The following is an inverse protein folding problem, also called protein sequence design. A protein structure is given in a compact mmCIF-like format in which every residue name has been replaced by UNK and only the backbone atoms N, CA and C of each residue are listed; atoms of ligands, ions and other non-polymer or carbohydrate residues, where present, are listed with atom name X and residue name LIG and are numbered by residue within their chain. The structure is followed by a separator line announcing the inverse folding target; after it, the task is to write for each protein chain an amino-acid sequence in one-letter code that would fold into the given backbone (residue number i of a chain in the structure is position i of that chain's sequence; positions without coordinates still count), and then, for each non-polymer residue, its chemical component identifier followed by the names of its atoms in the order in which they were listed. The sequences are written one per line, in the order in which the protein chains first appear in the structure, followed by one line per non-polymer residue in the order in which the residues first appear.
data_IF_292989149474
#
_entry.id   IF_292989149474
#
_cell.length_a   1.000
_cell.length_b   1.000
_cell.length_c   1.000
_cell.angle_alpha   90.00
_cell.angle_beta   90.00
_cell.angle_gamma   90.00
#
_symmetry.space_group_name_H-M   'P 1'
#
loop_
_entity.id
_entity.type
_entity.pdbx_description
1 polymer ?
#
# COMPACT_ATOMS: atom_id res chain seq x y z
N UNK A 1 -20.62 13.96 -15.95
CA UNK A 1 -21.67 12.76 -15.75
C UNK A 1 -21.23 11.39 -15.32
N UNK A 2 -20.35 10.92 -15.82
CA UNK A 2 -19.44 9.50 -14.60
C UNK A 2 -19.37 9.65 -13.52
N UNK A 3 -19.07 10.55 -12.49
CA UNK A 3 -18.63 10.74 -11.46
C UNK A 3 -20.35 10.38 -10.44
N UNK A 4 -21.12 10.78 -11.00
CA UNK A 4 -22.67 10.62 -9.97
C UNK A 4 -23.05 9.41 -9.60
N UNK A 5 -22.75 8.54 -11.05
CA UNK A 5 -23.58 7.25 -10.80
C UNK A 5 -22.41 6.38 -10.06
N UNK A 6 -20.75 6.27 -10.15
CA UNK A 6 -20.28 5.95 -9.40
C UNK A 6 -20.40 6.17 -7.54
N UNK A 7 -20.58 7.58 -7.22
CA UNK A 7 -21.11 7.94 -6.28
C UNK A 7 -22.44 7.14 -5.66
N UNK A 8 -23.51 7.06 -5.87
CA UNK A 8 -24.64 6.87 -5.83
C UNK A 8 -24.35 4.93 -5.85
N UNK A 9 -23.55 4.14 -6.51
CA UNK A 9 -22.99 2.88 -6.12
C UNK A 9 -22.73 2.42 -5.12
N UNK A 10 -20.98 3.34 -4.48
CA UNK A 10 -20.41 3.35 -3.33
C UNK A 10 -21.50 3.52 -2.07
N UNK A 11 -22.34 4.64 -2.37
CA UNK A 11 -23.27 4.75 -1.36
C UNK A 11 -24.33 3.48 -0.67
N UNK A 12 -24.78 3.27 -2.45
CA UNK A 12 -25.73 1.90 -1.96
C UNK A 12 -24.80 0.47 -1.28
N UNK A 13 -23.80 0.45 -1.44
CA UNK A 13 -23.11 -0.80 -0.97
C UNK A 13 -22.62 -0.72 0.83
N UNK A 14 -23.36 -1.44 1.25
CA UNK A 14 -22.99 -1.98 2.73
C UNK A 14 -22.28 -3.22 2.97
N UNK A 15 -20.97 -3.07 4.04
CA UNK A 15 -20.12 -4.25 4.34
C UNK A 15 -19.32 -3.90 3.32
N UNK A 16 -18.77 -3.24 3.07
CA UNK A 16 -17.77 -3.42 1.49
C UNK A 16 -16.12 -3.46 2.73
N UNK A 17 -15.65 -4.52 2.80
CA UNK A 17 -14.33 -4.90 3.22
C UNK A 17 -13.36 -4.65 2.37
N UNK A 18 -13.02 -4.75 0.99
CA UNK A 18 -12.03 -4.35 0.86
C UNK A 18 -12.43 -3.63 -0.65
N UNK A 19 -11.43 -2.26 -0.56
CA UNK A 19 -11.89 -1.01 -1.50
C UNK A 19 -10.43 -0.75 -2.30
N UNK A 20 -10.78 -0.74 -3.31
CA UNK A 20 -10.28 -0.43 -4.74
C UNK A 20 -10.67 0.47 -5.52
N UNK A 21 -9.98 1.83 -5.21
CA UNK A 21 -10.17 3.66 -5.71
C UNK A 21 -9.13 3.75 -6.79
N UNK A 22 -9.45 3.88 -8.09
CA UNK A 22 -8.02 4.13 -8.95
C UNK A 22 -8.78 6.07 -9.09
N UNK A 23 -8.12 6.75 -9.78
CA UNK A 23 -7.43 7.90 -9.59
C UNK A 23 -8.62 8.60 -10.39
N UNK A 24 -9.90 9.27 -9.96
CA UNK A 24 -10.80 9.76 -11.15
C UNK A 24 -9.82 11.54 -11.09
N UNK A 25 -9.55 11.72 -12.30
CA UNK A 25 -9.36 13.12 -12.04
C UNK A 25 -9.99 14.38 -11.90
N UNK A 26 -10.45 14.55 -10.79
CA UNK A 26 -11.57 15.57 -10.82
C UNK A 26 -11.84 15.82 -9.04
N UNK A 27 -12.09 16.75 -8.75
CA UNK A 27 -12.36 17.66 -7.34
C UNK A 27 -13.51 16.82 -6.71
N UNK A 28 -13.96 15.63 -7.09
CA UNK A 28 -15.12 14.94 -6.71
C UNK A 28 -15.05 14.04 -5.17
N UNK A 29 -14.97 14.73 -4.04
CA UNK A 29 -14.72 14.18 -2.71
C UNK A 29 -15.97 13.30 -2.91
N UNK A 30 -15.65 11.58 -2.56
CA UNK A 30 -16.28 11.00 -2.39
C UNK A 30 -16.25 10.68 -0.96
N UNK A 31 -17.91 10.58 -0.35
CA UNK A 31 -18.02 10.52 0.97
C UNK A 31 -18.08 8.96 0.79
N UNK A 32 -17.10 8.50 1.56
CA UNK A 32 -16.70 7.35 1.97
C UNK A 32 -16.39 6.73 3.48
N UNK A 33 -16.74 7.66 4.90
CA UNK A 33 -17.17 7.63 5.30
C UNK A 33 -18.09 6.09 6.36
N UNK A 34 -19.18 6.42 5.24
CA UNK A 34 -20.36 4.76 5.69
C UNK A 34 -19.53 3.47 5.13
N UNK A 35 -18.65 3.52 4.23
CA UNK A 35 -18.05 1.96 3.90
C UNK A 35 -16.95 0.90 5.05
N UNK A 36 -16.46 2.43 5.81
CA UNK A 36 -15.24 1.64 6.93
C UNK A 36 -14.72 0.53 6.33
N UNK A 37 -13.59 0.72 4.86
CA UNK A 37 -13.17 -0.63 5.03
C UNK A 37 -12.21 -1.50 5.60
N UNK A 38 -11.90 -2.66 5.90
CA UNK A 38 -10.14 -3.25 6.11
C UNK A 38 -9.47 -2.83 5.52
N UNK A 39 -9.56 -3.38 4.17
CA UNK A 39 -8.35 -3.40 3.13
C UNK A 39 -9.14 -2.28 2.35
N UNK A 40 -7.85 -1.01 1.73
CA UNK A 40 -7.71 -0.05 0.61
C UNK A 40 -6.66 0.37 -0.07
N UNK A 41 -7.16 0.49 -1.22
CA UNK A 41 -5.66 0.49 -2.25
C UNK A 41 -6.10 1.56 -2.70
N UNK A 42 -5.94 2.76 -2.74
CA UNK A 42 -5.80 4.17 -3.72
C UNK A 42 -4.44 5.27 -3.52
N UNK A 43 -4.75 6.12 -4.68
CA UNK A 43 -3.57 7.17 -4.44
C UNK A 43 -4.02 8.14 -3.55
N UNK A 44 -2.48 8.36 -3.08
CA UNK A 44 -2.33 9.16 -1.81
C UNK A 44 -2.83 10.44 -2.30
N UNK A 45 -3.28 11.21 -3.17
CA UNK A 45 -3.84 12.33 -3.69
C UNK A 45 -4.97 12.27 -3.45
N UNK A 46 -5.86 10.97 -4.22
CA UNK A 46 -7.69 10.96 -3.34
C UNK A 46 -7.70 10.63 -2.34
N UNK A 47 -6.91 10.55 -1.59
CA UNK A 47 -7.17 10.49 -0.18
C UNK A 47 -7.03 11.24 0.34
N UNK A 48 -6.31 12.17 0.42
CA UNK A 48 -6.04 13.33 1.34
C UNK A 48 -7.73 14.36 1.70
N UNK A 49 -8.58 14.57 0.33
CA UNK A 49 -9.63 14.55 1.06
C UNK A 49 -10.70 13.91 2.33
N UNK A 50 -10.04 12.66 2.26
CA UNK A 50 -10.77 12.19 2.68
C UNK A 50 -10.13 12.18 4.59
N UNK A 51 -8.98 12.44 4.18
CA UNK A 51 -8.31 12.44 5.49
C UNK A 51 -8.57 13.08 6.19
N UNK A 52 -9.09 14.56 5.56
CA UNK A 52 -9.50 16.13 6.49
C UNK A 52 -10.79 15.51 6.94
N UNK A 53 -11.66 14.96 5.69
CA UNK A 53 -13.28 15.39 5.99
C UNK A 53 -13.70 14.27 6.89
N UNK A 54 -12.91 12.87 7.01
CA UNK A 54 -13.85 11.44 7.33
C UNK A 54 -12.82 10.56 7.79
N UNK A 55 -11.91 10.89 9.09
CA UNK A 55 -10.93 10.46 9.78
C UNK A 55 -11.35 9.10 10.20
N UNK A 56 -13.07 8.95 10.54
CA UNK A 56 -13.66 7.58 10.66
C UNK A 56 -13.78 6.55 10.06
N UNK A 57 -13.68 6.52 8.79
CA UNK A 57 -13.56 5.70 7.77
C UNK A 57 -12.05 4.91 8.28
N UNK A 58 -11.40 5.53 8.80
CA UNK A 58 -9.58 4.89 8.51
C UNK A 58 -9.66 3.86 9.91
N UNK A 59 -10.60 3.93 10.50
CA UNK A 59 -10.10 3.56 12.40
C UNK A 59 -10.19 1.75 11.74
N UNK A 60 -10.57 1.11 10.77
CA UNK A 60 -10.79 -0.34 10.53
C UNK A 60 -9.79 -0.60 9.36
N UNK A 61 -8.77 -0.22 9.25
CA UNK A 61 -7.81 0.20 7.97
C UNK A 61 -6.96 -0.91 8.58
N UNK A 62 -6.62 -2.19 8.16
CA UNK A 62 -5.82 -3.00 8.56
C UNK A 62 -4.65 -2.89 7.52
N UNK A 63 -5.20 -3.30 6.04
CA UNK A 63 -4.29 -3.10 4.76
C UNK A 63 -4.54 -1.79 3.79
N UNK A 64 -3.44 -0.76 3.93
CA UNK A 64 -3.26 0.22 3.02
C UNK A 64 -2.49 0.29 1.77
N UNK A 65 -2.78 0.20 0.65
CA UNK A 65 -2.33 0.24 -0.43
C UNK A 65 -2.41 1.93 -0.95
N UNK A 66 -0.96 2.39 -1.10
CA UNK A 66 -0.63 3.44 -1.82
C UNK A 66 0.08 3.37 -3.54
N UNK A 67 -0.69 3.88 -4.31
CA UNK A 67 -0.15 3.10 -5.80
C UNK A 67 0.00 3.98 -6.30
N UNK A 68 0.21 5.68 -5.95
CA UNK A 68 0.61 6.85 -6.07
C UNK A 68 1.95 7.19 -5.71
N UNK A 69 2.70 7.80 -6.17
CA UNK A 69 4.35 8.55 -5.86
C UNK A 69 3.48 9.42 -4.57
N UNK A 70 3.83 9.60 -3.40
CA UNK A 70 3.87 10.34 -2.19
C UNK A 70 4.55 11.86 -3.25
N UNK A 71 3.19 13.05 -3.60
CA UNK A 71 3.71 14.10 -4.08
C UNK A 71 4.45 14.52 -3.06
N UNK A 72 5.45 15.71 -3.96
CA UNK A 72 5.84 16.94 -2.80
C UNK A 72 6.62 16.76 -1.23
N UNK A 73 6.95 17.55 -1.21
CA UNK A 73 8.21 18.21 0.23
C UNK A 73 6.61 18.84 1.11
N UNK A 74 5.30 19.26 0.31
CA UNK A 74 4.73 19.72 1.65
C UNK A 74 3.32 18.55 1.81
N UNK A 75 3.47 17.81 1.10
CA UNK A 75 2.81 16.48 1.33
C UNK A 75 3.07 15.24 2.58
N UNK A 76 4.80 15.40 2.50
CA UNK A 76 5.37 14.64 2.68
C UNK A 76 5.14 14.66 4.46
N UNK A 77 4.95 16.06 5.15
CA UNK A 77 4.59 16.34 6.16
C UNK A 77 2.86 15.74 6.70
N UNK A 78 2.42 15.59 5.79
CA UNK A 78 1.22 15.41 5.95
C UNK A 78 0.68 14.11 5.93
N UNK A 79 1.75 13.04 5.03
CA UNK A 79 1.42 11.79 4.95
C UNK A 79 1.86 11.14 6.45
N UNK A 80 3.28 11.33 6.98
CA UNK A 80 3.78 11.16 8.17
C UNK A 80 3.09 11.53 9.65
N UNK A 81 1.99 12.22 9.24
CA UNK A 81 1.31 13.08 10.25
C UNK A 81 -0.45 12.32 10.36
N UNK A 82 -0.64 11.60 9.18
CA UNK A 82 -1.63 10.84 8.93
C UNK A 82 -1.42 9.23 9.19
N UNK A 83 -0.26 8.90 9.45
CA UNK A 83 -0.20 7.34 9.85
C UNK A 83 -0.37 7.19 11.26
N UNK A 84 -0.32 8.30 12.12
CA UNK A 84 -0.59 7.49 13.56
C UNK A 84 -1.96 7.89 13.55
N UNK A 85 -3.04 8.40 12.80
CA UNK A 85 -4.27 8.46 12.85
C UNK A 85 -5.03 6.89 12.47
N UNK A 86 -3.88 6.19 11.67
CA UNK A 86 -4.56 4.47 11.08
C UNK A 86 -4.33 3.32 12.55
N UNK A 87 -5.18 3.38 13.43
CA UNK A 87 -4.70 2.56 14.90
C UNK A 87 -5.18 1.17 14.49
N UNK A 88 -5.85 0.56 13.53
CA UNK A 88 -5.71 -0.54 13.05
C UNK A 88 -4.60 -1.16 11.58
N UNK A 89 -3.65 -0.32 11.60
CA UNK A 89 -2.55 -0.81 10.31
C UNK A 89 -1.69 -2.02 10.52
N UNK A 90 -1.82 -2.23 10.23
CA UNK A 90 -0.69 -3.42 9.94
C UNK A 90 -0.19 -3.69 9.00
N UNK A 91 -0.75 -3.85 7.94
CA UNK A 91 0.11 -3.99 6.36
C UNK A 91 -0.01 -2.38 5.33
N UNK A 92 1.25 -1.83 5.21
CA UNK A 92 1.39 -0.74 4.36
C UNK A 92 2.16 -1.14 3.15
N UNK A 93 1.65 -0.66 1.97
CA UNK A 93 2.28 -0.93 0.62
C UNK A 93 2.45 0.52 -0.01
N UNK A 94 3.99 1.55 0.22
CA UNK A 94 4.28 2.63 -0.68
C UNK A 94 4.45 2.45 -2.12
N UNK A 95 4.37 3.15 -2.94
CA UNK A 95 4.99 2.85 -4.42
C UNK A 95 5.95 3.98 -4.79
N UNK A 96 6.80 4.28 -5.07
CA UNK A 96 8.02 4.91 -5.48
C UNK A 96 8.12 4.79 -7.12
N UNK A 97 7.84 6.09 -7.56
CA UNK A 97 8.15 6.24 -8.99
C UNK A 97 9.46 7.60 -9.29
N UNK A 98 10.32 7.01 -9.94
CA UNK A 98 11.43 7.64 -9.72
C UNK A 98 11.23 8.73 -11.52
N UNK A 99 10.30 9.83 -10.70
CA UNK A 99 10.00 10.83 -11.96
C UNK A 99 11.11 12.12 -11.27
N UNK A 100 12.10 12.89 -11.84
CA UNK A 100 12.62 14.24 -11.76
C UNK A 100 13.10 14.26 -10.28
N UNK A 101 13.75 14.05 -9.77
CA UNK A 101 14.06 14.09 -8.75
C UNK A 101 13.56 13.92 -7.28
N UNK A 102 12.23 13.51 -7.40
CA UNK A 102 11.65 13.40 -6.01
C UNK A 102 12.41 13.21 -4.66
N UNK A 103 11.79 13.39 -3.56
CA UNK A 103 13.02 13.25 -2.37
C UNK A 103 12.17 11.35 -2.23
N UNK A 104 13.32 10.83 -1.83
CA UNK A 104 12.97 9.49 -1.34
C UNK A 104 12.10 9.07 -0.23
N UNK A 105 11.33 8.30 -0.08
CA UNK A 105 9.98 8.30 0.83
C UNK A 105 10.94 7.75 2.06
N UNK A 106 11.03 8.37 3.23
CA UNK A 106 11.79 7.92 4.66
C UNK A 106 10.84 6.90 5.40
N UNK A 107 11.52 5.53 4.85
CA UNK A 107 11.04 4.07 5.05
C UNK A 107 11.13 4.21 7.09
N UNK A 108 12.54 4.99 7.07
CA UNK A 108 12.59 4.51 8.97
C UNK A 108 11.31 5.58 9.60
N UNK A 109 10.73 6.53 9.02
CA UNK A 109 9.55 7.38 9.50
C UNK A 109 8.50 6.84 9.41
N UNK A 110 8.33 6.47 8.29
CA UNK A 110 6.77 5.44 8.45
C UNK A 110 7.07 4.09 9.82
N UNK A 111 8.49 3.62 9.85
CA UNK A 111 8.47 2.29 10.65
C UNK A 111 8.19 2.84 12.32
N UNK A 112 8.46 3.93 12.26
CA UNK A 112 8.71 4.87 13.75
C UNK A 112 6.98 5.36 13.65
N UNK A 113 6.46 5.76 13.18
CA UNK A 113 4.85 6.81 12.76
C UNK A 113 4.06 5.33 12.74
N UNK A 114 4.11 3.86 12.64
CA UNK A 114 3.08 2.47 12.70
C UNK A 114 3.87 1.83 13.47
N UNK A 115 4.01 1.83 15.19
CA UNK A 115 4.72 0.69 15.94
C UNK A 115 3.66 -0.89 15.59
N UNK A 116 2.96 -0.79 15.50
CA UNK A 116 1.59 -2.10 14.94
C UNK A 116 2.20 -2.71 13.76
N UNK A 117 2.41 -1.68 12.78
CA UNK A 117 2.93 -2.33 11.22
C UNK A 117 3.64 -3.85 11.12
N UNK A 118 3.39 -5.10 10.71
CA UNK A 118 3.61 -6.01 10.97
C UNK A 118 4.15 -6.10 9.44
N UNK A 119 4.12 -5.76 8.49
CA UNK A 119 4.76 -5.68 6.85
C UNK A 119 4.05 -4.35 6.30
N UNK A 120 5.75 -3.78 6.07
CA UNK A 120 5.67 -2.65 4.87
C UNK A 120 6.51 -3.09 3.59
N UNK A 121 5.32 -2.81 2.28
CA UNK A 121 5.76 -3.55 1.02
C UNK A 121 6.44 -2.13 0.40
N UNK A 122 7.55 -2.00 0.06
CA UNK A 122 7.48 -0.66 -0.51
C UNK A 122 8.60 -1.44 -1.69
N UNK A 123 7.49 -0.65 -2.80
CA UNK A 123 7.46 -0.98 -4.28
C UNK A 123 8.10 -0.37 -5.32
N UNK A 124 9.35 -0.45 -5.96
CA UNK A 124 9.37 0.66 -6.86
C UNK A 124 9.93 0.15 -8.26
N UNK A 125 9.73 0.62 -9.11
CA UNK A 125 9.69 1.04 -10.45
C UNK A 125 11.24 0.11 -11.14
N UNK A 126 10.70 -0.82 -12.51
CA UNK A 126 11.95 -1.43 -12.25
C UNK A 126 13.04 -0.76 -12.97
N UNK A 127 13.18 0.13 -13.44
CA UNK A 127 14.37 1.10 -13.53
C UNK A 127 15.22 1.59 -13.12
N UNK A 128 15.13 1.50 -11.64
CA UNK A 128 16.00 1.71 -10.69
C UNK A 128 17.47 0.83 -10.30
N UNK A 129 18.25 0.93 -10.44
CA UNK A 129 19.58 0.35 -10.17
C UNK A 129 19.49 -0.28 -8.15
N UNK A 130 20.08 -1.21 -7.89
CA UNK A 130 20.13 -1.80 -6.47
C UNK A 130 20.59 -0.82 -5.70
N UNK A 131 21.44 -0.20 -6.71
CA UNK A 131 22.75 0.97 -5.81
C UNK A 131 21.71 2.10 -5.01
N UNK A 132 20.40 1.99 -5.25
CA UNK A 132 19.83 3.14 -5.28
C UNK A 132 18.29 2.75 -3.59
N UNK A 133 18.42 1.17 -4.09
CA UNK A 133 17.75 1.27 -2.40
C UNK A 133 18.37 1.44 -1.16
N UNK A 134 17.52 2.00 -0.59
CA UNK A 134 17.89 2.24 0.95
C UNK A 134 17.68 0.69 1.48
N UNK A 135 19.11 0.79 2.11
CA UNK A 135 19.09 -0.19 3.19
C UNK A 135 18.36 -0.04 4.31
N UNK A 136 17.32 -0.64 4.81
CA UNK A 136 16.78 -0.24 6.11
C UNK A 136 16.77 -1.47 6.67
N UNK A 137 17.66 -2.00 7.61
CA UNK A 137 17.26 -3.56 8.68
C UNK A 137 16.74 -3.25 9.34
N UNK A 138 15.42 -3.62 8.56
CA UNK A 138 13.83 -3.97 9.53
C UNK A 138 13.05 -5.27 9.05
N UNK A 139 13.01 -5.85 9.83
CA UNK A 139 12.59 -7.68 9.67
C UNK A 139 10.72 -7.51 8.77
N UNK A 140 10.18 -6.49 9.14
CA UNK A 140 8.97 -5.52 8.53
C UNK A 140 8.85 -5.43 6.93
N UNK A 141 9.64 -4.84 6.67
CA UNK A 141 10.06 -4.21 5.02
C UNK A 141 10.27 -5.57 4.04
N UNK A 142 9.83 -5.18 3.12
CA UNK A 142 9.79 -6.20 2.29
C UNK A 142 9.46 -5.22 0.75
N UNK A 143 10.92 -5.44 0.36
CA UNK A 143 11.25 -4.53 -1.34
C UNK A 143 10.57 -5.83 -2.40
N UNK A 144 9.68 -5.06 -3.14
CA UNK A 144 8.86 -6.01 -4.16
C UNK A 144 9.22 -5.20 -5.80
N UNK A 145 9.51 -5.69 -6.57
CA UNK A 145 9.70 -4.91 -8.13
C UNK A 145 8.84 -5.07 -8.39
N UNK A 146 8.17 -3.84 -8.78
CA UNK A 146 6.59 -3.05 -9.22
C UNK A 146 6.57 -3.97 -10.18
N UNK A 147 5.25 -4.57 -10.52
CA UNK A 147 5.02 -5.51 -11.51
C UNK A 147 3.33 -4.30 -12.15
N UNK A 148 2.85 -4.31 -13.36
CA UNK A 148 1.66 -2.98 -13.42
C UNK A 148 0.60 -3.89 -13.07
N UNK A 149 0.45 -4.83 -12.80
CA UNK A 149 -0.27 -5.71 -12.15
C UNK A 149 -1.08 -6.03 -11.03
N UNK A 150 -1.22 -4.64 -10.42
CA UNK A 150 -1.51 -4.36 -9.06
C UNK A 150 -3.09 -4.66 -8.81
N UNK A 151 -4.12 -4.30 -10.07
CA UNK A 151 -5.42 -5.08 -9.77
C UNK A 151 -5.32 -6.26 -10.31
N UNK A 152 -4.91 -7.28 -11.24
CA UNK A 152 -4.97 -8.48 -10.99
C UNK A 152 -4.30 -9.23 -9.58
N UNK A 153 -3.66 -8.54 -8.75
CA UNK A 153 -2.89 -8.92 -7.97
C UNK A 153 -4.08 -8.68 -6.82
N UNK A 154 -4.47 -7.48 -6.58
CA UNK A 154 -6.00 -7.38 -5.76
C UNK A 154 -7.52 -8.24 -5.90
N UNK A 155 -7.28 -8.30 -7.05
CA UNK A 155 -8.54 -9.16 -7.61
C UNK A 155 -8.27 -10.86 -7.52
N UNK A 156 -6.99 -11.14 -7.53
CA UNK A 156 -6.78 -12.58 -6.99
C UNK A 156 -7.51 -13.01 -5.16
N UNK A 157 -7.08 -12.17 -3.94
CA UNK A 157 -8.02 -11.97 -3.43
C UNK A 157 -9.17 -12.47 -3.21
N UNK A 158 -9.68 -11.26 -3.84
CA UNK A 158 -11.16 -11.94 -3.87
C UNK A 158 -11.77 -13.10 -4.60
N UNK A 159 -10.85 -13.66 -5.12
CA UNK A 159 -11.21 -15.53 -5.57
C UNK A 159 -10.29 -15.81 -4.53
N UNK A 160 -9.69 -15.75 -3.18
CA UNK A 160 -9.16 -16.65 -2.48
C UNK A 160 -8.29 -17.07 -2.85
N UNK A 161 -7.43 -16.66 -3.87
CA UNK A 161 -5.67 -16.86 -4.54
C UNK A 161 -4.95 -15.95 -3.84
N UNK A 162 -3.61 -16.50 -3.52
CA UNK A 162 -2.47 -15.71 -2.92
C UNK A 162 -2.23 -14.93 -3.50
N UNK A 163 -2.34 -13.16 -3.21
CA UNK A 163 -1.64 -12.11 -3.19
C UNK A 163 -0.44 -11.35 -2.67
N UNK A 164 -0.27 -10.51 -3.37
CA UNK A 164 1.02 -9.73 -2.78
C UNK A 164 1.93 -9.99 -1.65
N UNK A 165 0.05 -9.55 -0.68
CA UNK A 165 0.19 -8.94 0.80
C UNK A 165 0.73 -10.56 1.33
N UNK A 166 -0.20 -11.78 0.95
CA UNK A 166 0.46 -12.88 1.70
C UNK A 166 1.68 -13.27 1.22
N UNK A 167 1.99 -13.02 -0.23
CA UNK A 167 3.55 -13.38 -0.48
C UNK A 167 4.92 -12.60 0.96
N UNK A 168 4.23 -11.32 0.89
CA UNK A 168 5.10 -10.37 1.67
C UNK A 168 4.92 -10.94 3.21
N UNK A 169 3.93 -11.31 3.76
CA UNK A 169 3.52 -11.97 4.96
C UNK A 169 4.58 -13.39 5.20
N UNK A 170 4.30 -13.96 3.82
CA UNK A 170 5.04 -15.40 4.01
C UNK A 170 6.87 -15.14 4.36
N UNK A 171 7.11 -14.18 3.28
CA UNK A 171 8.76 -13.94 3.39
C UNK A 171 9.21 -13.10 4.77
N UNK A 172 8.45 -11.81 5.60
CA UNK A 172 8.22 -11.50 6.33
C UNK A 172 8.42 -13.00 7.75
N UNK A 173 7.37 -13.64 7.61
CA UNK A 173 7.40 -14.77 8.81
C UNK A 173 8.61 -15.85 8.60
N UNK A 174 9.34 -15.96 7.25
CA UNK A 174 10.19 -16.57 7.17
C UNK A 174 11.43 -16.01 7.73
N UNK A 175 11.45 -14.62 7.60
CA UNK A 175 12.86 -13.91 8.30
C UNK A 175 12.78 -13.56 9.69
N UNK A 176 11.79 -13.82 10.07
CA UNK A 176 11.42 -14.08 11.83
C UNK A 176 11.50 -14.95 12.27
N UNK A 177 11.79 -16.16 11.61
CA UNK A 177 12.34 -17.42 12.33
C UNK A 177 13.28 -17.78 11.50
N UNK A 178 14.26 -17.17 10.62
CA UNK A 178 15.86 -17.37 10.57
C UNK A 178 15.75 -18.28 9.60
N UNK A 179 15.10 -18.54 8.65
CA UNK A 179 14.48 -19.35 7.11
C UNK A 179 15.33 -18.98 5.83
N UNK A 180 15.35 -17.34 6.69
CA UNK A 180 16.21 -16.19 5.24
C UNK A 180 16.88 -15.19 5.93
N UNK A 181 18.30 -14.94 5.36
CA UNK A 181 18.73 -13.65 5.99
C UNK A 181 17.76 -12.44 6.65
N UNK A 182 17.86 -11.78 8.00
CA UNK A 182 17.61 -10.82 7.73
C UNK A 182 17.68 -9.30 6.83
N UNK A 183 18.62 -9.53 6.31
CA UNK A 183 19.00 -8.52 5.33
C UNK A 183 18.23 -8.48 4.08
N UNK A 184 17.93 -9.84 3.80
CA UNK A 184 17.18 -10.34 2.33
C UNK A 184 15.93 -9.68 2.41
N UNK A 185 16.08 -8.52 2.12
CA UNK A 185 14.47 -7.33 1.55
C UNK A 185 13.98 -7.62 0.39
N UNK A 186 14.49 -8.31 -0.47
CA UNK A 186 13.79 -8.43 -1.99
C UNK A 186 13.50 -9.75 -1.92
N UNK A 187 12.05 -9.09 -2.39
CA UNK A 187 10.71 -10.68 -3.03
C UNK A 187 11.27 -10.60 -4.74
N UNK A 188 11.81 -11.34 -5.35
CA UNK A 188 11.90 -11.48 -6.30
C UNK A 188 11.10 -12.71 -7.08
N UNK A 189 10.55 -12.30 -8.33
CA UNK A 189 9.82 -13.60 -9.07
C UNK A 189 10.45 -15.22 -8.93
N UNK A 190 11.79 -15.29 -8.90
CA UNK A 190 12.48 -16.71 -9.05
C UNK A 190 12.63 -16.75 -7.37
N UNK A 191 12.26 -16.18 -6.63
CA UNK A 191 11.73 -16.80 -4.98
C UNK A 191 11.08 -18.01 -4.76
N UNK A 192 11.51 -19.31 -5.21
CA UNK A 192 9.83 -20.13 -4.62
C UNK A 192 9.09 -20.31 -3.88
N UNK A 193 8.58 -19.25 -3.68
CA UNK A 193 7.45 -19.67 -2.53
C UNK A 193 6.73 -20.58 -3.46
N UNK A 194 6.23 -21.49 -2.17
CA UNK A 194 4.99 -22.11 -2.65
C UNK A 194 4.08 -22.24 -3.63
N UNK A 195 3.38 -21.77 -4.87
CA UNK A 195 2.42 -20.95 -5.64
C UNK A 195 3.10 -20.90 -6.55
N UNK A 196 3.25 -21.48 -8.00
CA UNK A 196 3.51 -20.65 -9.21
C UNK A 196 3.57 -19.22 -9.49
N UNK A 197 3.74 -17.94 -9.03
CA UNK A 197 4.34 -16.96 -9.39
C UNK A 197 5.32 -16.82 -10.37
N UNK A 198 4.71 -17.05 -11.99
CA UNK A 198 5.73 -16.50 -12.74
C UNK A 198 4.78 -15.57 -13.13
N UNK A 199 5.34 -14.29 -12.65
CA UNK A 199 5.36 -13.28 -13.33
C UNK A 199 6.30 -12.94 -14.40
N UNK A 200 5.78 -12.63 -15.58
CA UNK A 200 6.18 -12.65 -16.79
C UNK A 200 6.54 -11.10 -16.64
#
# INVERSE_FOLDING_TARGET
MHDTKVHEVIVACSGVHSLWLEVFHGQSTLDLAHLRPQRLSCSWVSLLPAVVSSPSMFTRVTHLGLRDTIPYLEDDARFYSFLPSLPALTHLSVHYQLFNNFQKVDITKILASCPKLETLIYTQHIMVSKENLIFVDDLRLVYMQENSRHLEEWLAETRGEMDFWACADAFVAKRRCGEIEPRRCILSQTDEIPGNYHFL
#
